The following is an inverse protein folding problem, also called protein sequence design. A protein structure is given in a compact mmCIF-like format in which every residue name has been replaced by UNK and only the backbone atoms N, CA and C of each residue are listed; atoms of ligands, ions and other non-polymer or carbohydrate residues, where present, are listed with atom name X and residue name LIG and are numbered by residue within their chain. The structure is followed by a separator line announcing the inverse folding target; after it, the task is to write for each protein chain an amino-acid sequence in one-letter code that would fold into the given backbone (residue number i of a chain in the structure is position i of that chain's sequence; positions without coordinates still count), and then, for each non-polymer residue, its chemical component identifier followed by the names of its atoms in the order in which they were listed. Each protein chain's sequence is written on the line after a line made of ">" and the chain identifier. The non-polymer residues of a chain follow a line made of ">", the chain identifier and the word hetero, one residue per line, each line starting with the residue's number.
data_IF_653614411440
#
_entry.id   IF_653614411440
#
_cell.length_a   1.000
_cell.length_b   1.000
_cell.length_c   1.000
_cell.angle_alpha   90.00
_cell.angle_beta   90.00
_cell.angle_gamma   90.00
#
_symmetry.space_group_name_H-M   'P 1'
#
loop_
_entity.id
_entity.type
_entity.pdbx_description
1 polymer ?
#
# COMPACT_ATOMS: atom_id res chain seq x y z
N UNK A 1 6.65 11.42 -8.41
CA UNK A 1 7.60 10.07 -8.42
C UNK A 1 7.05 9.33 -7.74
N UNK A 2 6.49 7.76 -7.87
CA UNK A 2 5.83 6.92 -7.07
C UNK A 2 6.99 6.40 -6.14
N UNK A 3 6.92 6.76 -4.86
CA UNK A 3 7.64 6.19 -3.88
C UNK A 3 7.26 4.89 -3.34
N UNK A 4 8.04 4.05 -3.64
CA UNK A 4 7.96 2.54 -2.72
C UNK A 4 9.16 1.88 -2.08
N UNK A 5 8.72 1.04 -0.94
CA UNK A 5 9.35 0.56 0.06
C UNK A 5 9.55 -1.15 -0.60
N UNK A 6 10.37 -1.84 -0.97
CA UNK A 6 10.77 -3.26 -1.01
C UNK A 6 11.51 -3.37 0.15
N UNK A 7 11.36 -4.59 1.13
CA UNK A 7 12.04 -5.34 2.35
C UNK A 7 11.61 -6.90 1.58
N UNK A 8 13.24 -7.44 0.87
CA UNK A 8 13.13 -8.87 0.98
C UNK A 8 13.10 -9.29 2.39
N UNK A 9 11.97 -10.73 2.42
CA UNK A 9 11.90 -11.56 3.38
C UNK A 9 12.78 -12.77 3.45
N UNK A 10 12.54 -13.44 4.74
CA UNK A 10 13.70 -14.72 4.48
C UNK A 10 13.12 -15.47 3.91
N UNK A 11 12.05 -15.71 3.40
CA UNK A 11 12.21 -17.15 2.27
C UNK A 11 11.48 -16.51 0.88
N UNK A 12 11.99 -17.02 -0.02
CA UNK A 12 12.10 -16.69 -1.58
C UNK A 12 10.62 -17.50 -2.38
N UNK A 13 10.43 -18.61 -0.90
CA UNK A 13 9.11 -19.05 -1.57
C UNK A 13 7.76 -18.62 -0.95
N UNK A 14 7.85 -17.54 0.15
CA UNK A 14 6.56 -16.94 0.45
C UNK A 14 6.16 -16.05 -0.59
N UNK A 15 4.78 -15.61 -0.69
CA UNK A 15 4.42 -14.67 -1.48
C UNK A 15 4.97 -13.53 -0.65
N UNK A 16 5.01 -12.65 -2.32
CA UNK A 16 5.09 -11.05 -2.11
C UNK A 16 3.93 -10.49 -1.56
N UNK A 17 3.63 -9.88 0.12
CA UNK A 17 2.79 -8.89 0.33
C UNK A 17 2.85 -7.41 -0.60
N UNK A 18 2.00 -7.26 -0.89
CA UNK A 18 1.62 -5.88 -1.30
C UNK A 18 0.90 -4.86 -0.42
N UNK A 19 1.42 -4.00 -0.11
CA UNK A 19 0.85 -3.27 1.12
C UNK A 19 0.33 -1.83 0.14
N UNK A 20 -1.09 -1.09 0.54
CA UNK A 20 -2.03 -0.39 -0.22
C UNK A 20 -2.18 0.66 0.87
N UNK A 21 -1.33 1.26 1.28
CA UNK A 21 -1.85 2.29 2.73
C UNK A 21 -3.41 3.21 2.35
N UNK A 22 -4.15 3.43 3.34
CA UNK A 22 -5.24 4.10 3.44
C UNK A 22 -5.02 5.48 3.24
N UNK A 23 -5.83 6.53 3.04
CA UNK A 23 -5.98 8.02 2.46
C UNK A 23 -5.09 8.77 3.90
N UNK A 24 -4.08 9.58 3.07
CA UNK A 24 -3.32 10.37 3.95
C UNK A 24 -2.42 9.12 4.36
N UNK A 25 -2.21 8.11 4.59
CA UNK A 25 -0.83 7.36 5.05
C UNK A 25 0.59 7.20 3.87
N UNK A 26 1.38 6.80 4.51
CA UNK A 26 2.59 6.16 4.02
C UNK A 26 2.90 4.66 3.65
N UNK A 27 3.68 4.76 3.13
CA UNK A 27 4.53 3.39 2.75
C UNK A 27 4.84 2.71 4.23
N UNK A 28 4.69 3.21 5.23
CA UNK A 28 5.72 2.53 6.26
C UNK A 28 4.26 2.42 7.48
N UNK A 29 3.16 2.86 7.04
CA UNK A 29 1.81 2.42 8.13
C UNK A 29 1.83 1.21 8.12
N UNK A 30 1.90 0.26 7.18
CA UNK A 30 1.60 -1.03 7.07
C UNK A 30 2.32 -2.17 7.48
N UNK A 31 3.84 -1.70 7.72
CA UNK A 31 4.57 -2.50 7.99
C UNK A 31 4.67 -3.54 9.13
N UNK A 32 4.29 -2.54 10.30
CA UNK A 32 3.82 -3.68 11.39
C UNK A 32 3.29 -4.47 10.75
N UNK A 33 1.84 -4.46 10.14
CA UNK A 33 0.40 -5.48 9.76
C UNK A 33 1.43 -6.43 9.23
N UNK A 34 2.39 -6.13 8.23
CA UNK A 34 2.68 -7.39 7.44
C UNK A 34 3.75 -8.21 8.23
N UNK A 35 4.34 -7.93 9.46
CA UNK A 35 4.86 -8.38 10.12
C UNK A 35 4.37 -9.46 11.41
N UNK A 36 3.06 -8.89 11.40
CA UNK A 36 1.75 -10.03 11.81
C UNK A 36 1.21 -10.78 11.24
N UNK A 37 1.05 -10.73 9.84
CA UNK A 37 0.34 -11.68 8.67
C UNK A 37 1.45 -12.61 8.53
N UNK A 38 2.58 -12.35 7.99
CA UNK A 38 3.92 -13.45 7.58
C UNK A 38 5.30 -12.53 8.05
N UNK A 39 6.16 -12.91 8.79
CA UNK A 39 7.22 -12.14 9.24
C UNK A 39 8.35 -12.75 8.09
N UNK A 40 7.98 -14.00 7.00
CA UNK A 40 9.17 -14.28 6.55
C UNK A 40 8.88 -14.20 5.25
N UNK A 41 7.61 -13.55 4.43
CA UNK A 41 7.09 -13.13 3.30
C UNK A 41 8.10 -11.78 3.05
N UNK A 42 8.06 -11.68 1.61
CA UNK A 42 8.91 -10.45 1.36
C UNK A 42 7.64 -9.05 0.72
N UNK A 43 7.96 -7.92 1.66
CA UNK A 43 6.90 -6.58 1.46
C UNK A 43 7.26 -5.82 0.35
N UNK A 44 6.34 -5.65 -0.57
CA UNK A 44 6.43 -4.40 -1.74
C UNK A 44 5.33 -3.59 -0.97
N UNK A 45 5.50 -2.03 -0.12
CA UNK A 45 4.58 -1.42 -0.04
C UNK A 45 4.93 -0.31 -0.77
N UNK A 46 3.75 0.22 -1.28
CA UNK A 46 3.62 1.44 -2.61
C UNK A 46 2.97 2.59 -1.78
N UNK A 47 4.03 3.81 -1.75
CA UNK A 47 2.67 5.24 -1.56
C UNK A 47 2.24 6.13 -2.96
N UNK A 48 0.93 5.64 -2.87
CA UNK A 48 -0.13 6.66 -3.58
C UNK A 48 0.36 7.67 -3.99
N UNK A 49 0.59 7.82 -5.74
CA UNK A 49 1.28 9.30 -6.58
C UNK A 49 0.13 10.44 -5.94
N UNK A 50 -0.85 10.15 -6.02
CA UNK A 50 -2.14 10.87 -5.87
C UNK A 50 -2.36 12.14 -4.77
N UNK A 51 -1.75 13.27 -5.06
CA UNK A 51 -2.49 14.32 -3.87
C UNK A 51 -3.95 14.73 -4.16
N UNK A 52 -4.92 14.52 -3.17
CA UNK A 52 -6.03 15.27 -2.94
C UNK A 52 -6.03 16.14 -2.03
N UNK A 53 -5.97 17.27 -2.07
CA UNK A 53 -6.00 18.49 -1.20
C UNK A 53 -4.72 18.11 -0.17
N UNK A 54 -3.97 17.11 -1.10
CA UNK A 54 -2.41 17.06 0.45
C UNK A 54 -2.30 15.54 0.80
N UNK A 55 -3.25 15.06 0.35
CA UNK A 55 -3.06 13.68 1.06
C UNK A 55 -3.09 12.80 0.17
N UNK A 56 -2.10 11.57 0.32
CA UNK A 56 -2.09 10.46 -0.93
C UNK A 56 -3.35 9.65 -0.70
N UNK A 57 -3.29 9.29 -2.08
CA UNK A 57 -4.66 7.91 -2.32
C UNK A 57 -4.22 6.75 -3.45
N UNK A 58 -5.05 6.04 -3.63
CA UNK A 58 -4.52 4.96 -4.38
C UNK A 58 -5.65 4.98 -5.30
N UNK A 59 -6.66 5.78 -5.26
CA UNK A 59 -8.09 5.11 -6.28
C UNK A 59 -8.73 7.01 -6.32
N UNK A 60 -9.12 7.24 -7.34
CA UNK A 60 -10.44 8.13 -7.31
C UNK A 60 -11.30 7.70 -6.73
N UNK A 61 -12.01 8.77 -5.94
CA UNK A 61 -13.69 8.51 -5.81
C UNK A 61 -14.34 8.78 -7.09
N UNK A 62 -14.39 7.88 -7.61
CA UNK A 62 -16.24 7.89 -9.05
C UNK A 62 -17.21 8.10 -7.94
N UNK A 63 -17.90 8.91 -7.83
CA UNK A 63 -19.02 9.60 -7.34
C UNK A 63 -20.37 8.81 -8.15
N UNK A 64 -20.37 7.65 -7.72
CA UNK A 64 -21.46 6.53 -8.50
C UNK A 64 -22.73 7.66 -8.83
N UNK A 65 -22.86 8.01 -10.72
CA UNK A 65 -23.78 8.41 -10.98
C UNK A 65 -24.32 6.81 -11.19
N UNK A 66 -25.45 6.71 -10.21
CA UNK A 66 -25.96 5.67 -10.27
C UNK A 66 -27.39 6.34 -11.27
N UNK A 67 -27.89 5.30 -12.04
CA UNK A 67 -28.96 5.41 -12.44
C UNK A 67 -30.10 6.13 -12.19
N UNK A 68 -30.50 7.49 -12.38
CA UNK A 68 -31.76 7.76 -13.39
C UNK A 68 -31.70 8.73 -14.02
#
# INVERSE_FOLDING_TARGET
>A
MMKHLFRKGKNEQRPVLLLLHGTGGTEEDLLPLAQIVDPDASVLSVRGNVLENGMPRFFFQTFGRGCI
#
